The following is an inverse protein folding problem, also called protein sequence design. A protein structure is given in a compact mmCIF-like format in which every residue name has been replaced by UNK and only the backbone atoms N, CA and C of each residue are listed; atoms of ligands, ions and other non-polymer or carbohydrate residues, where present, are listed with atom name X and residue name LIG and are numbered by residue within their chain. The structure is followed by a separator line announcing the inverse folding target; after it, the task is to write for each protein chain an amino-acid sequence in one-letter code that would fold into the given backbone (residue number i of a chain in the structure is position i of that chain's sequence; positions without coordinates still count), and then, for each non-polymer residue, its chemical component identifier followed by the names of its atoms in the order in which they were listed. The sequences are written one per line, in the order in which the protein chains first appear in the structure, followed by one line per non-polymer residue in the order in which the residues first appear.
data_IF_060329937187
#
_entry.id   IF_060329937187
#
_cell.length_a   1.000
_cell.length_b   1.000
_cell.length_c   1.000
_cell.angle_alpha   90.00
_cell.angle_beta   90.00
_cell.angle_gamma   90.00
#
_symmetry.space_group_name_H-M   'P 1'
#
loop_
_entity.id
_entity.type
_entity.pdbx_description
1 polymer ?
#
# COMPACT_ATOMS: atom_id res chain seq x y z
N UNK A 1 29.27 10.62 45.88
CA UNK A 1 29.84 10.31 44.28
C UNK A 1 28.10 9.50 44.42
N UNK A 2 27.44 10.58 43.36
CA UNK A 2 26.41 10.17 42.95
C UNK A 2 26.51 10.20 41.25
N UNK A 3 25.94 8.70 41.39
CA UNK A 3 26.31 8.19 39.16
C UNK A 3 24.88 8.75 38.84
N UNK A 4 24.97 9.75 37.75
CA UNK A 4 24.10 9.88 36.92
C UNK A 4 24.04 8.16 36.06
N UNK A 5 23.00 7.95 35.80
CA UNK A 5 22.41 7.01 35.16
C UNK A 5 21.85 7.56 34.03
N UNK A 6 22.84 7.91 32.38
CA UNK A 6 22.55 8.03 31.24
C UNK A 6 21.65 6.89 30.81
N UNK A 7 20.35 7.02 30.14
CA UNK A 7 19.88 6.21 29.56
C UNK A 7 20.23 6.81 28.25
N UNK A 8 20.53 5.92 27.27
CA UNK A 8 20.55 6.25 26.13
C UNK A 8 18.98 5.89 25.26
N UNK A 9 17.92 6.49 25.69
CA UNK A 9 17.29 5.77 24.55
C UNK A 9 17.81 5.42 23.18
N UNK A 10 17.24 4.08 22.49
CA UNK A 10 17.98 3.93 21.48
C UNK A 10 16.31 4.23 21.07
N UNK A 11 15.84 5.09 20.36
CA UNK A 11 14.47 4.62 19.52
C UNK A 11 14.97 4.28 18.28
N UNK A 12 13.62 3.01 18.51
CA UNK A 12 13.72 1.96 17.37
C UNK A 12 13.61 3.06 16.04
N UNK A 13 14.68 2.24 14.75
CA UNK A 13 13.80 2.92 13.19
C UNK A 13 12.78 2.85 12.99
N UNK A 14 11.71 3.19 12.96
CA UNK A 14 10.81 3.41 12.32
C UNK A 14 10.90 2.50 10.94
N UNK A 15 9.92 1.27 10.70
CA UNK A 15 10.29 1.03 9.74
C UNK A 15 10.01 1.75 8.62
N UNK A 16 10.77 2.64 7.48
CA UNK A 16 10.19 3.96 6.86
C UNK A 16 9.53 3.26 5.14
N UNK A 17 8.65 2.92 5.39
CA UNK A 17 7.28 2.32 4.45
C UNK A 17 8.33 1.80 3.13
N UNK A 18 8.57 0.70 2.55
CA UNK A 18 9.59 0.36 1.62
C UNK A 18 9.33 0.94 0.23
N UNK A 19 10.15 1.59 -0.27
CA UNK A 19 10.07 1.94 -1.44
C UNK A 19 10.69 0.44 -2.17
N UNK A 20 9.85 0.04 -2.98
CA UNK A 20 9.32 -0.93 -3.78
C UNK A 20 10.11 0.01 -5.44
N UNK A 21 11.28 -1.05 -5.83
CA UNK A 21 11.21 0.07 -7.65
C UNK A 21 11.94 -1.57 -8.38
N UNK A 22 11.59 -1.34 -9.81
CA UNK A 22 11.76 -1.62 -10.47
C UNK A 22 12.53 -0.72 -11.68
N UNK A 23 13.46 -0.78 -12.39
CA UNK A 23 14.51 -0.29 -13.34
C UNK A 23 14.86 0.80 -12.85
N UNK A 24 13.83 1.99 -13.41
CA UNK A 24 14.02 3.42 -13.25
C UNK A 24 13.03 4.05 -12.44
N UNK A 25 12.09 3.15 -12.04
CA UNK A 25 10.24 3.49 -11.16
C UNK A 25 10.80 3.15 -10.20
N UNK A 26 10.24 3.98 -9.10
CA UNK A 26 10.16 3.68 -7.92
C UNK A 26 8.51 4.19 -7.44
N UNK A 27 8.00 3.48 -6.15
CA UNK A 27 6.91 4.04 -6.11
C UNK A 27 6.91 3.64 -4.31
N UNK A 28 6.33 5.08 -3.76
CA UNK A 28 6.15 5.20 -2.45
C UNK A 28 4.47 4.46 -2.35
N UNK A 29 3.95 3.90 -1.18
CA UNK A 29 2.80 3.03 -1.47
C UNK A 29 2.44 3.57 0.41
N UNK A 30 0.90 4.06 0.47
CA UNK A 30 0.26 4.13 1.84
C UNK A 30 -1.14 3.38 1.65
N UNK A 31 -1.81 3.25 2.58
CA UNK A 31 -3.35 2.99 2.54
C UNK A 31 -3.65 3.74 4.11
N UNK A 32 -4.90 3.90 4.28
CA UNK A 32 -5.81 4.96 5.03
C UNK A 32 -5.94 3.92 6.75
N UNK A 33 -5.34 2.58 6.08
CA UNK A 33 -5.48 1.68 7.40
C UNK A 33 -4.00 1.51 7.92
N UNK A 34 -2.61 2.02 7.73
CA UNK A 34 -1.42 1.69 8.47
C UNK A 34 -0.82 0.26 7.49
N UNK A 35 -0.95 0.12 6.47
CA UNK A 35 -0.71 -0.34 5.18
C UNK A 35 -0.94 -1.71 5.65
N UNK A 36 -2.50 -1.83 5.81
CA UNK A 36 -3.26 -3.49 6.45
C UNK A 36 -4.63 -3.07 5.33
N UNK A 37 -5.05 -4.34 5.53
CA UNK A 37 -5.98 -4.34 4.89
C UNK A 37 -7.41 -4.58 5.76
N UNK A 38 -8.67 -4.17 5.70
CA UNK A 38 -10.01 -4.51 6.86
C UNK A 38 -10.63 -5.29 6.12
N UNK A 39 -11.02 -6.35 6.65
CA UNK A 39 -11.95 -7.10 6.09
C UNK A 39 -13.44 -7.07 6.19
N UNK A 40 -13.98 -6.62 5.20
CA UNK A 40 -15.36 -6.14 4.58
C UNK A 40 -15.42 -4.81 4.45
N UNK A 41 -14.13 -4.32 5.06
CA UNK A 41 -14.44 -2.32 4.72
C UNK A 41 -13.77 -2.19 3.71
N UNK A 42 -14.09 -0.94 2.81
CA UNK A 42 -12.75 -0.78 1.76
C UNK A 42 -11.76 0.23 2.21
N UNK A 43 -10.65 -0.23 1.92
CA UNK A 43 -9.60 0.30 2.35
C UNK A 43 -8.96 1.72 0.61
N UNK A 44 -8.36 2.37 1.65
CA UNK A 44 -8.07 3.33 0.42
C UNK A 44 -6.31 2.99 0.08
N UNK A 45 -6.18 2.83 -1.16
CA UNK A 45 -4.34 2.82 -1.49
C UNK A 45 -3.76 3.57 -2.22
N UNK A 46 -2.57 4.23 -2.38
CA UNK A 46 -2.54 5.47 -2.24
C UNK A 46 -0.78 4.85 -2.96
N UNK A 47 -0.48 5.52 -4.03
CA UNK A 47 0.97 5.40 -4.79
C UNK A 47 1.47 6.93 -5.38
N UNK A 48 2.29 7.41 -4.83
CA UNK A 48 3.43 8.44 -5.50
C UNK A 48 4.56 7.55 -6.20
N UNK A 49 4.35 7.44 -7.32
CA UNK A 49 5.58 7.23 -8.09
C UNK A 49 7.11 8.01 -8.42
N UNK A 50 8.21 7.88 -8.58
CA UNK A 50 9.12 8.49 -8.56
C UNK A 50 10.20 7.36 -9.89
N UNK A 51 10.62 8.34 -10.70
CA UNK A 51 11.04 8.08 -11.79
C UNK A 51 12.87 8.56 -11.36
N UNK A 52 13.67 7.79 -11.72
CA UNK A 52 15.07 8.25 -11.19
C UNK A 52 14.90 9.36 -9.89
N UNK A 53 14.76 9.26 -9.61
CA UNK A 53 14.32 9.70 -8.03
C UNK A 53 13.39 10.39 -8.06
N UNK A 54 12.95 11.35 -8.82
CA UNK A 54 11.86 12.94 -9.48
C UNK A 54 10.28 12.56 -9.16
N UNK A 55 9.52 12.94 -8.19
CA UNK A 55 8.01 12.42 -8.29
C UNK A 55 7.61 12.67 -9.79
N UNK A 56 7.03 11.75 -10.36
CA UNK A 56 6.42 12.46 -11.55
C UNK A 56 4.22 12.10 -11.05
N UNK A 57 3.95 12.87 -11.96
CA UNK A 57 2.03 12.92 -11.67
C UNK A 57 1.65 11.95 -12.35
N UNK A 58 0.84 11.23 -11.53
CA UNK A 58 0.10 9.96 -11.63
C UNK A 58 -0.35 9.51 -13.45
N UNK A 59 -0.79 10.63 -14.11
CA UNK A 59 -1.63 10.91 -14.81
C UNK A 59 -0.56 10.50 -16.94
N UNK A 60 1.12 10.22 -16.10
CA UNK A 60 1.93 10.25 -17.07
C UNK A 60 1.84 8.46 -17.28
N UNK A 61 1.23 7.85 -16.14
CA UNK A 61 1.59 6.47 -16.24
C UNK A 61 0.01 5.88 -16.19
N UNK A 62 -0.23 4.72 -18.02
CA UNK A 62 -0.71 3.94 -17.49
C UNK A 62 -0.84 2.44 -16.56
N UNK A 63 -1.29 3.31 -15.23
CA UNK A 63 -1.29 2.23 -14.09
C UNK A 63 -2.27 1.02 -14.19
N UNK A 64 -2.05 0.23 -13.63
CA UNK A 64 -3.24 -0.52 -13.08
C UNK A 64 -2.99 -1.37 -12.00
N UNK A 65 -3.81 -1.44 -10.84
CA UNK A 65 -3.69 -2.32 -9.64
C UNK A 65 -4.35 -3.37 -9.68
N UNK A 66 -3.62 -4.62 -9.57
CA UNK A 66 -3.98 -5.99 -9.71
C UNK A 66 -4.07 -6.69 -7.78
N UNK A 67 -5.22 -7.03 -7.32
CA UNK A 67 -4.94 -7.70 -5.62
C UNK A 67 -5.22 -9.23 -6.17
N UNK A 68 -4.27 -9.93 -5.21
CA UNK A 68 -4.10 -11.31 -5.20
C UNK A 68 -4.31 -11.60 -4.05
N UNK A 69 -5.20 -12.87 -3.82
CA UNK A 69 -5.16 -13.34 -2.70
C UNK A 69 -3.70 -14.46 -2.76
N UNK A 70 -2.88 -13.83 -1.44
CA UNK A 70 -2.06 -14.39 -1.70
C UNK A 70 -0.76 -13.92 -2.39
N UNK A 71 0.38 -14.92 -2.63
CA UNK A 71 1.34 -14.76 -3.87
C UNK A 71 0.97 -14.50 -5.24
N UNK A 72 1.30 -13.87 -5.90
CA UNK A 72 0.79 -13.71 -7.86
C UNK A 72 1.61 -14.73 -8.36
N UNK A 73 0.69 -15.65 -8.72
CA UNK A 73 0.90 -16.47 -9.65
C UNK A 73 0.11 -16.82 -11.13
N UNK A 74 0.29 -17.42 -12.02
CA UNK A 74 -0.62 -17.92 -13.47
C UNK A 74 -1.66 -18.74 -12.90
N UNK A 75 -1.70 -19.17 -11.88
CA UNK A 75 -3.39 -20.06 -11.28
C UNK A 75 -4.04 -19.05 -10.32
N UNK A 76 -3.58 -18.09 -10.48
CA UNK A 76 -4.52 -17.36 -9.06
C UNK A 76 -5.17 -15.99 -10.28
N UNK A 77 -6.55 -15.66 -9.91
CA UNK A 77 -6.93 -14.49 -10.77
C UNK A 77 -6.79 -13.40 -10.21
N UNK A 78 -5.95 -11.98 -10.27
CA UNK A 78 -6.61 -11.08 -9.62
C UNK A 78 -7.83 -10.80 -9.59
N UNK A 79 -7.86 -9.83 -8.21
CA UNK A 79 -8.98 -8.42 -9.35
C UNK A 79 -8.46 -7.63 -9.58
N UNK A 80 -8.61 -6.46 -10.53
CA UNK A 80 -8.02 -5.56 -11.40
C UNK A 80 -9.09 -4.47 -10.65
N UNK A 81 -8.26 -3.18 -10.42
CA UNK A 81 -8.88 -2.51 -9.68
C UNK A 81 -8.13 -0.91 -10.92
N UNK A 82 -9.43 -0.14 -10.32
CA UNK A 82 -9.20 1.05 -11.54
C UNK A 82 -8.52 1.98 -9.69
N UNK A 83 -7.53 2.37 -10.92
CA UNK A 83 -6.78 4.25 -10.43
C UNK A 83 -7.18 5.41 -10.76
N UNK A 84 -7.10 6.01 -9.83
CA UNK A 84 -7.58 7.76 -9.77
C UNK A 84 -6.83 8.67 -9.45
N UNK A 85 -6.63 9.64 -9.92
CA UNK A 85 -5.42 10.77 -9.61
C UNK A 85 -6.37 11.06 -7.96
N UNK A 86 -5.66 11.11 -6.93
CA UNK A 86 -5.88 11.19 -5.71
C UNK A 86 -6.57 12.75 -5.52
N UNK A 87 -7.73 12.91 -4.46
CA UNK A 87 -8.63 14.28 -4.51
C UNK A 87 -7.63 15.54 -3.54
N UNK A 88 -6.88 15.02 -2.41
CA UNK A 88 -6.04 16.02 -2.13
C UNK A 88 -4.49 15.48 -2.79
N UNK A 89 -4.31 15.04 -3.04
CA UNK A 89 -3.17 14.82 -3.95
C UNK A 89 -3.09 14.42 -5.17
N UNK A 90 -3.24 15.21 -6.10
CA UNK A 90 -3.51 14.85 -7.48
C UNK A 90 -2.07 14.15 -8.15
N UNK A 91 -1.13 14.13 -7.37
CA UNK A 91 0.03 14.01 -8.24
C UNK A 91 -0.25 12.17 -7.77
N UNK A 92 -0.45 11.89 -6.75
CA UNK A 92 -0.49 10.28 -6.41
C UNK A 92 -1.65 9.16 -7.58
N UNK A 93 -1.67 8.07 -7.25
CA UNK A 93 -2.43 7.33 -7.92
C UNK A 93 -2.99 6.72 -6.66
N UNK A 94 -4.69 6.83 -6.65
CA UNK A 94 -5.05 6.20 -6.05
C UNK A 94 -6.66 4.94 -6.06
N UNK A 95 -6.79 4.36 -5.18
CA UNK A 95 -7.68 3.20 -5.56
C UNK A 95 -8.45 2.89 -4.04
N UNK A 96 -9.45 2.25 -4.67
CA UNK A 96 -10.77 1.21 -3.36
C UNK A 96 -10.06 0.09 -3.23
N UNK A 97 -9.59 -0.49 -2.15
CA UNK A 97 -9.77 -2.45 -1.92
C UNK A 97 -10.14 -2.80 -1.37
N UNK A 98 -11.21 -4.00 -1.12
CA UNK A 98 -11.78 -4.52 -0.65
C UNK A 98 -11.90 -5.92 -0.36
N UNK A 99 -12.00 -6.41 0.55
CA UNK A 99 -11.44 -8.01 0.73
C UNK A 99 -12.46 -8.60 1.55
N UNK A 100 -13.12 -9.91 1.05
CA UNK A 100 -13.84 -10.51 2.45
C UNK A 100 -13.11 -11.50 3.18
N UNK A 101 -12.15 -11.86 2.83
CA UNK A 101 -10.95 -13.33 3.66
C UNK A 101 -10.18 -12.47 4.78
N UNK A 102 -9.65 -12.74 5.89
CA UNK A 102 -8.60 -12.36 6.45
C UNK A 102 -7.40 -13.29 5.53
N UNK A 103 -6.34 -13.06 5.96
CA UNK A 103 -5.24 -13.55 5.27
C UNK A 103 -3.81 -12.75 4.06
N UNK A 104 -3.01 -13.42 3.98
CA UNK A 104 -1.89 -12.65 2.93
C UNK A 104 -2.66 -12.05 1.54
N UNK A 105 -2.17 -10.95 1.69
CA UNK A 105 -2.30 -10.47 0.15
C UNK A 105 -1.47 -9.87 -0.65
N UNK A 106 -1.57 -9.78 -2.08
CA UNK A 106 -0.42 -8.59 -2.37
C UNK A 106 -1.05 -8.02 -3.77
N UNK A 107 -0.56 -6.84 -3.32
CA UNK A 107 -0.85 -5.90 -4.50
C UNK A 107 0.16 -5.85 -5.38
N UNK A 108 -0.23 -5.58 -6.45
CA UNK A 108 1.32 -5.43 -7.86
C UNK A 108 0.12 -4.06 -8.49
N UNK A 109 1.52 -3.46 -8.46
CA UNK A 109 1.07 -2.16 -9.10
C UNK A 109 2.53 -2.26 -10.42
N UNK A 110 1.63 -2.31 -11.84
CA UNK A 110 2.03 -2.49 -13.01
C UNK A 110 1.81 -0.95 -13.61
N UNK A 111 2.77 -0.96 -14.61
CA UNK A 111 2.46 0.49 -15.42
C UNK A 111 3.45 0.94 -16.73
N UNK A 112 3.50 1.65 -17.16
CA UNK A 112 4.15 2.03 -18.58
C UNK A 112 3.58 3.62 -18.72
N UNK A 113 5.08 3.79 -19.22
CA UNK A 113 4.82 5.33 -19.59
C UNK A 113 3.43 5.90 -20.82
N UNK A 114 2.52 6.80 -20.34
CA UNK A 114 1.82 7.29 -21.27
C UNK A 114 2.86 7.73 -22.46
N UNK A 115 3.60 8.49 -22.61
CA UNK A 115 4.79 8.63 -23.52
C UNK A 115 6.05 7.22 -23.71
N UNK A 116 6.06 7.07 -24.79
CA UNK A 116 7.10 5.91 -25.25
C UNK A 116 8.37 6.42 -24.71
N UNK A 117 9.44 5.76 -23.95
CA UNK A 117 10.48 6.24 -23.36
C UNK A 117 10.55 7.22 -22.34
N UNK A 118 9.62 7.30 -21.88
CA UNK A 118 9.90 8.49 -20.24
C UNK A 118 10.15 7.81 -19.34
N UNK A 119 10.58 6.87 -19.00
CA UNK A 119 10.70 5.78 -18.14
C UNK A 119 10.32 4.27 -18.03
N UNK A 120 10.86 2.61 -17.31
CA UNK A 120 11.03 2.26 -18.11
C UNK A 120 9.27 0.86 -17.31
N UNK A 121 9.05 0.06 -18.54
CA UNK A 121 7.26 -0.59 -18.24
C UNK A 121 7.68 -1.54 -16.66
N UNK A 122 7.17 -1.15 -15.59
CA UNK A 122 7.25 -1.86 -14.81
C UNK A 122 6.13 -2.36 -13.78
N UNK A 123 6.49 -3.62 -12.73
CA UNK A 123 5.73 -3.98 -11.87
C UNK A 123 6.91 -3.98 -10.40
N UNK A 124 5.73 -3.56 -9.45
CA UNK A 124 6.11 -3.43 -8.37
C UNK A 124 5.14 -4.45 -7.31
N UNK A 125 5.51 -5.34 -5.82
CA UNK A 125 4.83 -5.96 -5.04
C UNK A 125 4.75 -5.80 -3.88
N UNK A 126 3.85 -5.76 -3.08
CA UNK A 126 4.10 -5.03 -2.17
C UNK A 126 2.82 -6.47 -1.40
N UNK A 127 3.33 -6.92 -0.17
CA UNK A 127 2.56 -7.67 0.60
C UNK A 127 1.83 -7.28 2.09
N UNK A 128 0.50 -7.15 2.24
CA UNK A 128 0.08 -6.89 2.84
C UNK A 128 -1.22 -8.08 4.06
N UNK A 129 -1.27 -7.69 4.55
CA UNK A 129 -2.53 -8.41 5.21
C UNK A 129 -3.68 -7.93 5.33
N UNK A 130 -4.41 -8.62 5.66
CA UNK A 130 -6.18 -8.39 6.00
C UNK A 130 -5.90 -8.99 7.07
N UNK A 131 -6.94 -8.25 8.09
CA UNK A 131 -7.34 -8.78 9.45
C UNK A 131 -8.73 -8.39 9.11
N UNK A 132 -9.54 -9.56 10.26
CA UNK A 132 -10.47 -9.88 10.71
C UNK A 132 -11.17 -8.65 11.68
N UNK A 133 -12.19 -7.38 11.42
CA UNK A 133 -12.25 -6.52 12.66
C UNK A 133 -12.56 -7.40 13.92
N UNK A 134 -11.93 -7.84 15.00
CA UNK A 134 -12.10 -8.08 16.17
C UNK A 134 -12.99 -7.26 17.22
N UNK A 135 -13.62 -6.21 16.65
CA UNK A 135 -14.30 -5.15 17.53
C UNK A 135 -15.60 -5.01 17.33
N UNK A 136 -16.64 -6.09 17.21
CA UNK A 136 -17.95 -6.53 17.04
C UNK A 136 -17.98 -7.91 18.86
N UNK A 137 -17.55 -7.00 19.85
CA UNK A 137 -16.82 -6.85 21.14
C UNK A 137 -18.91 -7.10 21.19
N UNK A 138 -19.62 -8.24 21.79
CA UNK A 138 -21.12 -8.55 22.55
C UNK A 138 -20.81 -6.91 23.38
N UNK A 139 -22.19 -5.96 23.28
CA UNK A 139 -22.38 -5.29 24.00
C UNK A 139 -22.80 -6.28 25.64
N UNK A 140 -21.93 -5.73 26.36
CA UNK A 140 -22.49 -5.83 27.86
C UNK A 140 -23.02 -5.77 28.33
N UNK A 141 -24.31 -6.75 28.44
CA UNK A 141 -25.67 -6.69 29.10
C UNK A 141 -25.15 -5.51 30.03
N UNK A 142 -26.04 -4.98 30.63
CA UNK A 142 -25.72 -4.24 31.82
C UNK A 142 -27.21 -5.18 32.42
N UNK A 143 -27.16 -5.70 33.98
CA UNK A 143 -27.86 -6.26 34.45
C UNK A 143 -28.77 -5.25 35.20
N UNK A 144 -29.67 -4.57 34.84
CA UNK A 144 -30.28 -4.38 35.91
C UNK A 144 -31.13 -5.25 37.24
#
# INVERSE_FOLDING_TARGET
MKRILFVLLLGSPALAHEVASHGNVSAEFHTDANEQLRVGDDTLVSFRLLVRGEEIDAARCQCQLLLYPGQPSARVMPQILELESGFDEPQAAEGWVRVDEPGPYTLVLAGKPVQAGDFDTFRIEYSLNAYADFLAAPASKETR
#
